data_IF_104775443893
#
_entry.id   IF_104775443893
#
_cell.length_a   1.000
_cell.length_b   1.000
_cell.length_c   1.000
_cell.angle_alpha   90.00
_cell.angle_beta   90.00
_cell.angle_gamma   90.00
#
_symmetry.space_group_name_H-M   'P 1'
#
loop_
_entity.id
_entity.type
_entity.pdbx_description
1 polymer ?
#
# COMPACT_ATOMS: atom_id res chain seq x y z
N UNK A 1 -19.39 -7.77 -31.41
CA UNK A 1 -19.14 -7.54 -30.14
C UNK A 1 -20.67 -6.91 -29.67
N UNK A 2 -20.62 -6.85 -28.29
CA UNK A 2 -22.20 -6.64 -27.66
C UNK A 2 -22.04 -5.24 -27.83
N UNK A 3 -23.35 -4.89 -28.54
CA UNK A 3 -23.38 -3.13 -28.58
C UNK A 3 -24.23 -2.24 -27.39
N UNK A 4 -23.05 -2.70 -26.41
CA UNK A 4 -23.48 -2.08 -25.00
C UNK A 4 -23.79 -0.52 -25.40
N UNK A 5 -25.06 -0.10 -24.49
CA UNK A 5 -25.27 1.51 -24.39
C UNK A 5 -24.80 2.12 -22.64
N UNK A 6 -23.94 2.16 -23.04
CA UNK A 6 -23.24 2.94 -21.76
C UNK A 6 -23.30 4.31 -21.50
N UNK A 7 -23.64 4.59 -20.18
CA UNK A 7 -24.63 6.02 -19.65
C UNK A 7 -23.34 6.54 -18.82
N UNK A 8 -22.80 7.31 -18.81
CA UNK A 8 -22.03 8.32 -17.46
C UNK A 8 -22.54 9.31 -16.93
N UNK A 9 -22.93 8.92 -16.11
CA UNK A 9 -23.38 9.81 -15.01
C UNK A 9 -22.35 10.92 -14.34
N UNK A 10 -22.26 12.21 -14.22
CA UNK A 10 -21.76 13.08 -13.50
C UNK A 10 -22.64 13.56 -12.83
N UNK A 11 -22.74 14.27 -11.63
CA UNK A 11 -23.10 15.36 -10.66
C UNK A 11 -22.46 16.41 -10.62
N UNK A 12 -21.31 17.13 -10.74
CA UNK A 12 -20.36 17.91 -11.19
C UNK A 12 -20.44 18.44 -12.67
N UNK A 13 -20.09 19.53 -12.83
CA UNK A 13 -19.53 19.99 -13.87
C UNK A 13 -18.88 19.66 -14.85
N UNK A 14 -17.88 19.14 -14.07
CA UNK A 14 -16.97 18.49 -14.66
C UNK A 14 -16.50 16.76 -14.19
N UNK A 15 -15.76 16.45 -15.21
CA UNK A 15 -15.71 14.77 -14.79
C UNK A 15 -14.58 14.51 -14.22
N UNK A 16 -14.33 13.49 -13.59
CA UNK A 16 -12.96 12.84 -12.62
C UNK A 16 -12.77 12.94 -11.58
N UNK A 17 -13.83 13.52 -10.57
CA UNK A 17 -14.08 13.43 -9.31
C UNK A 17 -13.02 14.07 -8.32
N UNK A 18 -12.35 13.33 -8.15
CA UNK A 18 -11.33 13.51 -6.84
C UNK A 18 -10.09 13.87 -7.86
N UNK A 19 -9.83 13.35 -9.33
CA UNK A 19 -8.94 13.59 -9.89
C UNK A 19 -8.87 15.13 -10.39
N UNK A 20 -8.34 15.83 -9.66
CA UNK A 20 -8.08 17.37 -9.74
C UNK A 20 -7.11 18.07 -9.41
N UNK A 21 -6.37 19.41 -10.08
CA UNK A 21 -5.59 20.06 -10.35
C UNK A 21 -5.23 21.36 -9.69
N UNK A 22 -4.92 22.10 -9.21
CA UNK A 22 -4.55 23.41 -9.20
C UNK A 22 -3.08 23.83 -10.16
N UNK A 23 -2.93 24.81 -11.29
CA UNK A 23 -2.12 25.18 -11.54
C UNK A 23 -2.24 26.59 -11.54
N UNK A 24 -1.31 27.32 -11.04
CA UNK A 24 -1.11 28.71 -10.89
C UNK A 24 0.64 29.00 -11.36
N UNK A 25 0.80 30.41 -11.47
CA UNK A 25 2.51 30.90 -11.57
C UNK A 25 3.42 29.65 -11.52
N UNK A 26 2.87 28.72 -12.76
CA UNK A 26 4.23 27.67 -13.26
C UNK A 26 4.11 26.76 -11.81
N UNK A 27 3.31 26.61 -10.85
CA UNK A 27 3.38 25.46 -9.86
C UNK A 27 1.66 24.61 -10.28
N UNK A 28 2.15 23.26 -9.90
CA UNK A 28 0.98 22.00 -10.43
C UNK A 28 1.27 21.56 -9.11
N UNK A 29 0.02 21.58 -8.24
CA UNK A 29 -0.32 20.76 -7.26
C UNK A 29 -1.86 20.00 -7.46
N UNK A 30 -1.73 18.83 -6.83
CA UNK A 30 -3.21 18.01 -7.11
C UNK A 30 -3.54 17.80 -5.64
N UNK A 31 -5.25 17.54 -6.00
CA UNK A 31 -5.86 17.72 -5.03
C UNK A 31 -6.30 16.26 -4.34
N UNK A 32 -6.10 15.39 -5.36
CA UNK A 32 -6.47 14.09 -4.96
C UNK A 32 -5.25 13.40 -5.58
N UNK A 33 -5.65 12.10 -5.98
CA UNK A 33 -4.51 10.99 -6.31
C UNK A 33 -3.54 11.59 -7.30
N UNK A 34 -2.04 11.47 -7.31
CA UNK A 34 -1.00 12.16 -7.67
C UNK A 34 -0.26 10.87 -8.49
N UNK A 35 -0.97 9.75 -8.44
CA UNK A 35 -0.39 8.64 -8.88
C UNK A 35 -1.15 7.00 -9.07
N UNK A 36 -0.72 5.93 -9.03
CA UNK A 36 -0.76 4.52 -9.30
C UNK A 36 0.19 3.82 -9.12
N UNK A 37 0.00 2.54 -8.61
CA UNK A 37 0.85 1.50 -8.93
C UNK A 37 0.50 0.79 -10.49
N UNK A 38 1.85 0.76 -11.04
CA UNK A 38 1.93 -0.32 -12.11
C UNK A 38 1.90 -1.52 -11.90
N UNK A 39 0.86 -2.39 -11.15
CA UNK A 39 1.10 -3.35 -10.44
C UNK A 39 0.22 -4.69 -11.42
N UNK A 40 -0.58 -4.20 -12.10
CA UNK A 40 -1.64 -4.70 -12.97
C UNK A 40 -1.64 -4.89 -14.33
N UNK A 41 -2.09 -5.62 -14.88
CA UNK A 41 -2.20 -5.74 -16.98
C UNK A 41 -3.38 -4.65 -16.82
N UNK A 42 -4.67 -5.08 -16.46
CA UNK A 42 -5.08 -4.19 -16.72
C UNK A 42 -5.05 -2.48 -16.45
N UNK A 43 -4.52 -2.04 -15.62
CA UNK A 43 -4.12 -0.50 -16.23
C UNK A 43 -3.14 -0.20 -17.03
N UNK A 44 -2.27 -1.45 -17.69
CA UNK A 44 -1.84 -0.89 -18.77
C UNK A 44 -2.04 -0.83 -19.92
N UNK A 45 -2.98 -2.14 -19.74
CA UNK A 45 -4.16 -1.54 -21.13
C UNK A 45 -5.07 -0.75 -21.05
N UNK A 46 -5.55 -0.10 -19.97
CA UNK A 46 -6.42 0.95 -20.39
C UNK A 46 -5.76 2.83 -20.35
N UNK A 47 -3.93 2.68 -19.97
CA UNK A 47 -3.30 3.42 -20.56
C UNK A 47 -3.20 3.43 -22.04
N UNK A 48 -3.08 2.39 -22.42
CA UNK A 48 -2.73 1.59 -23.95
C UNK A 48 -4.03 2.36 -24.72
N UNK A 49 -4.87 1.70 -24.37
CA UNK A 49 -6.53 2.09 -24.95
C UNK A 49 -6.74 3.60 -24.91
N UNK A 50 -6.32 4.31 -23.79
CA UNK A 50 -6.62 6.12 -23.77
C UNK A 50 -5.18 6.52 -24.41
N UNK A 51 -4.54 6.23 -25.43
CA UNK A 51 -3.39 6.46 -25.63
C UNK A 51 -2.49 7.29 -25.04
N UNK A 52 -2.57 7.25 -23.97
CA UNK A 52 -1.51 7.89 -23.36
C UNK A 52 -0.33 7.03 -22.48
N UNK A 53 0.13 6.18 -23.46
CA UNK A 53 1.64 5.48 -23.13
C UNK A 53 2.86 6.23 -22.87
N UNK A 54 2.89 7.41 -23.75
CA UNK A 54 4.09 8.55 -24.16
C UNK A 54 4.41 9.38 -22.86
N UNK A 55 2.80 10.03 -22.40
CA UNK A 55 2.85 10.65 -21.30
C UNK A 55 3.32 10.06 -19.72
N UNK A 56 3.00 8.39 -20.03
CA UNK A 56 3.58 8.11 -18.42
C UNK A 56 4.67 8.13 -17.68
N UNK A 57 5.04 8.86 -16.97
CA UNK A 57 6.07 9.03 -15.96
C UNK A 57 6.11 7.98 -15.11
N UNK A 58 7.49 7.37 -14.93
CA UNK A 58 7.96 6.39 -14.15
C UNK A 58 8.38 7.39 -13.09
N UNK A 59 8.35 6.76 -11.64
CA UNK A 59 8.86 7.37 -10.61
C UNK A 59 10.16 7.22 -10.10
N UNK A 60 11.67 7.63 -9.85
CA UNK A 60 12.66 6.52 -9.60
C UNK A 60 13.10 5.97 -8.32
N UNK A 61 11.91 4.67 -8.55
CA UNK A 61 11.85 4.22 -7.10
C UNK A 61 13.02 3.82 -6.26
N UNK A 62 14.59 3.61 -6.69
CA UNK A 62 15.61 3.61 -6.55
C UNK A 62 16.26 4.78 -5.28
N UNK A 63 15.98 5.75 -5.70
CA UNK A 63 15.87 7.16 -4.90
C UNK A 63 15.07 7.57 -4.10
N UNK A 64 13.99 6.73 -3.82
CA UNK A 64 12.45 7.26 -2.95
C UNK A 64 13.22 6.87 -1.22
N UNK A 65 13.11 7.90 -1.14
CA UNK A 65 13.22 8.24 0.27
C UNK A 65 11.53 8.20 1.25
N UNK A 66 11.82 7.41 1.80
CA UNK A 66 10.29 7.49 3.32
C UNK A 66 11.03 8.32 4.39
N UNK A 67 10.00 9.03 4.92
CA UNK A 67 9.69 9.42 6.10
C UNK A 67 8.34 9.50 6.91
N UNK A 68 8.94 8.91 8.07
CA UNK A 68 7.88 9.18 9.47
C UNK A 68 7.81 9.94 9.87
N UNK A 69 6.96 10.78 10.33
CA UNK A 69 6.89 11.59 11.61
C UNK A 69 6.62 11.16 12.65
N UNK A 70 7.38 10.93 13.69
CA UNK A 70 6.72 10.18 15.35
C UNK A 70 7.88 11.17 16.19
N UNK A 71 6.69 11.72 17.16
CA UNK A 71 7.20 12.31 18.12
C UNK A 71 7.37 14.11 17.89
N UNK A 72 7.13 14.58 16.74
CA UNK A 72 7.86 15.55 16.13
C UNK A 72 9.02 15.44 15.43
N UNK A 73 9.48 13.95 15.01
CA UNK A 73 10.71 14.42 14.63
C UNK A 73 10.33 12.89 13.10
N UNK A 74 11.22 13.68 12.20
CA UNK A 74 10.79 13.07 10.55
C UNK A 74 12.54 11.71 10.74
N UNK A 75 11.75 10.43 10.94
CA UNK A 75 12.33 9.14 11.06
C UNK A 75 12.65 8.64 9.63
N UNK A 76 13.44 8.01 8.91
CA UNK A 76 13.97 7.60 7.33
C UNK A 76 13.42 5.91 7.89
N UNK A 77 12.23 5.64 7.08
CA UNK A 77 11.91 4.14 6.69
C UNK A 77 13.15 3.73 5.89
N UNK A 78 13.91 3.04 6.58
CA UNK A 78 14.41 2.13 5.49
C UNK A 78 14.01 1.34 4.41
N UNK A 79 14.12 0.96 3.05
CA UNK A 79 13.35 0.22 2.41
C UNK A 79 13.72 -1.18 2.69
N UNK A 80 14.97 -1.53 2.85
CA UNK A 80 15.31 -2.95 3.59
C UNK A 80 14.94 -3.62 4.38
N UNK A 81 14.35 -4.42 4.40
CA UNK A 81 13.71 -5.82 5.80
C UNK A 81 14.49 -5.69 6.65
N UNK A 82 15.74 -5.75 6.32
CA UNK A 82 17.29 -6.15 7.50
C UNK A 82 17.61 -5.19 7.92
N UNK A 83 17.04 -3.81 7.51
CA UNK A 83 17.52 -2.58 8.38
C UNK A 83 16.64 -2.37 9.30
N UNK A 84 14.95 -2.56 8.99
CA UNK A 84 14.00 -1.85 9.44
C UNK A 84 14.31 -2.94 10.85
N UNK A 85 14.97 -3.88 10.53
CA UNK A 85 15.07 -4.55 12.44
C UNK A 85 16.10 -3.98 12.66
N UNK A 86 16.74 -3.46 12.61
CA UNK A 86 17.90 -3.16 12.99
C UNK A 86 17.99 -1.35 13.64
N UNK A 87 16.95 -0.72 13.16
CA UNK A 87 16.48 0.93 13.54
C UNK A 87 15.99 0.36 15.00
N UNK A 88 16.15 1.43 15.80
CA UNK A 88 15.94 1.60 17.29
C UNK A 88 14.13 2.05 17.43
N UNK A 89 13.62 2.68 16.21
CA UNK A 89 12.10 2.75 16.33
C UNK A 89 11.24 1.89 16.89
N UNK A 90 11.57 0.51 16.56
CA UNK A 90 10.75 -0.25 17.34
C UNK A 90 10.99 -1.20 18.31
N UNK A 91 10.93 -1.36 19.47
CA UNK A 91 11.51 -2.05 20.22
C UNK A 91 11.49 -3.39 20.31
N UNK A 92 12.83 -4.17 20.99
CA UNK A 92 13.55 -5.26 20.58
C UNK A 92 11.90 -6.80 21.08
N UNK A 93 11.24 -5.98 21.92
CA UNK A 93 10.77 -7.35 22.33
C UNK A 93 8.88 -7.25 21.21
N UNK A 94 8.57 -6.16 20.25
CA UNK A 94 8.16 -5.79 19.56
C UNK A 94 8.53 -6.59 18.40
N UNK A 95 10.08 -6.25 18.18
CA UNK A 95 10.48 -6.79 16.87
C UNK A 95 9.96 -8.60 17.48
N UNK A 96 10.35 -8.97 18.30
CA UNK A 96 10.06 -10.61 18.68
C UNK A 96 8.54 -10.73 18.39
N UNK A 97 7.77 -9.68 18.85
CA UNK A 97 6.58 -9.75 18.56
C UNK A 97 5.67 -10.29 17.64
N UNK A 98 6.84 -9.52 16.28
CA UNK A 98 6.51 -9.44 14.75
C UNK A 98 6.42 -11.35 14.45
N UNK A 99 7.79 -11.81 14.90
CA UNK A 99 7.82 -13.51 14.78
C UNK A 99 6.27 -14.23 15.07
N UNK A 100 5.68 -13.73 16.06
CA UNK A 100 4.50 -14.88 16.29
C UNK A 100 3.28 -14.94 15.30
N UNK A 101 3.85 -14.00 14.25
CA UNK A 101 2.85 -14.16 12.74
C UNK A 101 2.60 -15.60 12.07
N UNK A 102 4.18 -16.30 12.53
CA UNK A 102 4.65 -17.65 12.34
C UNK A 102 3.00 -18.54 12.44
N UNK A 103 2.73 -18.30 13.98
CA UNK A 103 2.00 -19.20 14.35
C UNK A 103 0.26 -18.83 15.23
N UNK A 104 -0.05 -17.71 15.02
CA UNK A 104 -1.15 -16.90 15.18
C UNK A 104 -1.87 -17.16 13.92
N UNK A 105 -3.71 -17.78 14.27
CA UNK A 105 -4.81 -17.94 13.31
C UNK A 105 -4.46 -16.78 12.48
N UNK A 106 -5.06 -17.68 11.34
CA UNK A 106 -5.78 -16.35 9.88
C UNK A 106 -6.90 -15.29 10.64
N UNK A 107 -7.04 -13.93 11.20
CA UNK A 107 -8.31 -13.59 11.42
C UNK A 107 -9.63 -13.68 10.25
N UNK A 108 -10.66 -14.04 11.20
CA UNK A 108 -11.66 -14.44 10.17
C UNK A 108 -12.03 -12.58 9.99
N UNK A 109 -12.97 -13.08 9.39
CA UNK A 109 -14.25 -11.91 9.00
C UNK A 109 -13.24 -10.96 8.12
N UNK A 110 -13.87 -9.42 7.93
CA UNK A 110 -13.21 -8.38 7.30
C UNK A 110 -12.40 -7.58 8.33
N UNK A 111 -11.43 -7.84 9.33
CA UNK A 111 -10.77 -6.91 10.05
C UNK A 111 -10.52 -5.51 9.46
N UNK A 112 -10.65 -4.20 10.71
CA UNK A 112 -10.07 -3.32 9.99
C UNK A 112 -8.35 -3.41 9.68
N UNK A 113 -7.78 -2.05 9.38
CA UNK A 113 -5.96 -2.76 9.54
C UNK A 113 -5.76 -2.85 10.67
N UNK A 114 -6.20 -1.80 12.14
CA UNK A 114 -5.56 -1.58 13.41
C UNK A 114 -5.75 -3.25 14.05
N UNK A 115 -7.22 -3.86 13.71
CA UNK A 115 -7.59 -4.98 14.77
C UNK A 115 -6.36 -5.63 13.55
N UNK A 116 -6.14 -5.83 12.41
CA UNK A 116 -5.22 -6.83 11.65
C UNK A 116 -3.70 -6.91 12.21
N UNK A 117 -3.21 -5.50 12.28
CA UNK A 117 -2.02 -5.16 12.62
C UNK A 117 -2.03 -5.85 13.94
N UNK A 118 -2.77 -5.38 15.23
CA UNK A 118 -2.98 -5.73 16.01
C UNK A 118 -2.55 -6.67 16.58
N UNK A 119 -3.36 -7.97 15.92
CA UNK A 119 -3.48 -9.14 15.69
C UNK A 119 -2.27 -10.01 15.38
N UNK A 120 -1.92 -9.46 14.34
CA UNK A 120 -0.63 -10.02 13.82
C UNK A 120 0.61 -9.68 14.07
N UNK A 121 1.19 -8.84 14.52
CA UNK A 121 1.91 -7.96 14.63
C UNK A 121 2.39 -7.09 16.04
N UNK A 122 1.27 -6.94 16.90
CA UNK A 122 1.27 -6.43 17.92
C UNK A 122 0.15 -5.12 17.73
N UNK A 123 0.18 -4.26 18.63
CA UNK A 123 0.30 -2.63 19.15
C UNK A 123 1.17 -1.95 18.66
N UNK A 124 2.51 -2.51 19.16
CA UNK A 124 3.93 -1.30 18.67
C UNK A 124 3.65 -1.08 17.43
N UNK A 125 2.90 -1.67 16.29
CA UNK A 125 3.31 -1.64 15.00
C UNK A 125 2.08 -0.41 14.65
N UNK A 126 1.14 0.07 15.49
CA UNK A 126 0.08 0.75 14.77
C UNK A 126 0.73 1.91 14.49
N UNK A 127 1.42 2.83 15.72
CA UNK A 127 1.55 4.02 14.93
C UNK A 127 2.45 4.26 13.09
N UNK A 128 3.33 2.80 13.05
CA UNK A 128 3.42 3.14 12.12
C UNK A 128 2.40 2.66 11.14
N UNK A 129 1.84 1.90 11.24
CA UNK A 129 0.61 1.60 10.25
C UNK A 129 -0.08 2.83 9.86
N UNK A 130 -0.62 3.56 10.61
CA UNK A 130 -1.30 4.32 10.92
C UNK A 130 -0.47 5.52 10.16
N UNK A 131 0.43 5.82 10.20
CA UNK A 131 1.24 7.00 9.54
C UNK A 131 1.31 6.21 8.29
N UNK A 132 1.74 5.42 7.66
CA UNK A 132 2.03 4.59 6.35
C UNK A 132 0.39 4.71 5.49
N UNK A 133 -0.69 3.97 6.10
CA UNK A 133 -2.28 4.17 5.64
C UNK A 133 -2.87 5.54 5.27
N UNK A 134 -2.68 6.41 6.47
CA UNK A 134 -3.09 8.20 6.46
C UNK A 134 -2.28 8.77 5.58
N UNK A 135 -1.23 8.67 5.56
CA UNK A 135 -0.22 9.46 4.11
C UNK A 135 -0.66 8.70 3.16
N UNK A 136 -0.79 7.58 2.78
CA UNK A 136 -1.36 6.83 1.39
C UNK A 136 -2.83 6.64 1.15
N UNK A 137 -3.99 6.73 2.24
CA UNK A 137 -5.07 7.03 1.28
C UNK A 137 -5.95 7.84 2.47
N UNK A 138 -5.55 8.87 2.68
CA UNK A 138 -6.32 9.78 3.61
C UNK A 138 -6.81 9.51 4.52
N UNK A 139 -6.74 8.05 5.27
CA UNK A 139 -8.12 7.37 6.03
C UNK A 139 -7.63 6.76 7.35
N UNK A 140 -8.29 6.43 8.28
CA UNK A 140 -7.93 6.44 9.40
C UNK A 140 -8.42 4.97 9.24
N UNK A 141 -6.95 3.95 10.18
CA UNK A 141 -6.96 2.55 10.17
C UNK A 141 -7.30 1.78 10.90
N UNK A 142 -8.65 2.35 11.78
CA UNK A 142 -10.23 1.84 12.72
C UNK A 142 -10.86 1.95 11.97
N UNK A 143 -11.12 2.18 10.36
CA UNK A 143 -12.06 2.04 9.77
C UNK A 143 -11.74 1.71 8.60
N UNK A 144 -10.40 1.58 8.21
CA UNK A 144 -10.07 0.92 7.08
C UNK A 144 -9.89 -0.37 6.79
N UNK A 145 -10.81 -1.25 6.17
CA UNK A 145 -10.38 -2.37 5.83
C UNK A 145 -8.74 -2.95 5.11
N UNK A 146 -8.47 -3.72 5.72
CA UNK A 146 -7.70 -4.67 5.58
C UNK A 146 -7.58 -4.96 3.91
N UNK A 147 -8.63 -5.92 3.40
CA UNK A 147 -8.63 -6.47 2.60
C UNK A 147 -8.95 -5.75 1.40
N UNK A 148 -9.63 -4.33 1.87
CA UNK A 148 -9.56 -3.03 0.51
C UNK A 148 -8.27 -2.86 0.31
N UNK A 149 -7.45 -1.85 1.27
CA UNK A 149 -6.06 -1.64 1.34
C UNK A 149 -4.93 -1.86 0.66
N UNK A 150 -4.98 -3.43 1.25
CA UNK A 150 -3.98 -4.54 1.05
C UNK A 150 -4.26 -5.89 0.61
N UNK A 151 -4.88 -6.19 -0.08
CA UNK A 151 -6.14 -7.40 -0.23
C UNK A 151 -4.33 -8.48 -0.67
N UNK A 152 -3.58 -8.23 -1.51
CA UNK A 152 -1.99 -9.16 -1.46
C UNK A 152 -1.14 -9.26 -0.15
N UNK A 153 -1.55 -8.67 0.85
CA UNK A 153 -0.73 -8.86 2.03
C UNK A 153 -1.89 -10.22 2.51
N UNK A 154 -3.03 -9.69 2.40
CA UNK A 154 -4.41 -10.53 3.49
C UNK A 154 -4.67 -11.93 2.45
N UNK A 155 -4.11 -11.82 1.29
CA UNK A 155 -4.02 -13.19 0.66
C UNK A 155 -2.75 -13.95 0.70
N UNK A 156 -2.04 -13.49 1.29
CA UNK A 156 -0.24 -14.22 1.75
C UNK A 156 -0.96 -14.79 2.95
N UNK A 157 -1.56 -14.00 3.89
CA UNK A 157 -2.02 -14.85 4.68
C UNK A 157 -2.88 -15.63 5.33
N UNK A 158 -4.00 -15.74 4.12
CA UNK A 158 -5.00 -16.92 4.12
C UNK A 158 -4.49 -17.95 3.18
N UNK A 159 -3.52 -18.10 2.41
CA UNK A 159 -3.22 -19.25 1.24
C UNK A 159 -1.92 -19.70 2.38
N UNK A 160 -1.23 -19.16 3.60
CA UNK A 160 -0.27 -19.40 4.25
C UNK A 160 -0.26 -19.61 5.99
N UNK A 161 -1.38 -19.33 5.73
CA UNK A 161 -1.26 -19.29 7.31
C UNK A 161 -0.88 -18.10 7.93
N UNK A 162 -0.04 -17.20 7.75
CA UNK A 162 1.43 -16.13 7.66
C UNK A 162 1.55 -15.37 6.74
N UNK A 163 1.65 -13.89 6.86
CA UNK A 163 2.38 -13.15 6.21
C UNK A 163 3.89 -13.20 5.83
N UNK A 164 4.65 -13.74 7.06
CA UNK A 164 5.99 -13.96 7.14
C UNK A 164 6.38 -14.96 5.72
N UNK A 165 5.29 -16.40 6.45
CA UNK A 165 5.60 -17.44 5.61
C UNK A 165 5.42 -17.13 3.86
N UNK A 166 4.12 -16.55 3.74
CA UNK A 166 3.87 -15.99 2.59
C UNK A 166 4.73 -15.05 1.94
N UNK A 167 5.70 -14.29 2.45
CA UNK A 167 6.71 -13.75 1.76
C UNK A 167 7.83 -14.34 1.28
N UNK A 168 8.39 -15.10 2.58
CA UNK A 168 9.07 -15.95 1.92
C UNK A 168 9.11 -17.30 0.96
N UNK A 169 8.28 -17.74 0.73
CA UNK A 169 7.55 -18.68 -0.45
C UNK A 169 7.42 -17.98 -1.81
N UNK A 170 7.18 -16.55 -1.64
CA UNK A 170 7.00 -15.84 -3.05
C UNK A 170 8.10 -15.46 -3.53
N UNK A 171 9.26 -15.02 -2.18
CA UNK A 171 10.67 -14.69 -2.64
C UNK A 171 11.72 -16.24 -3.25
N UNK A 172 11.49 -17.04 -2.49
CA UNK A 172 11.88 -18.22 -2.81
C UNK A 172 11.55 -18.56 -4.64
N UNK A 173 10.14 -18.41 -5.03
CA UNK A 173 9.75 -18.79 -6.14
C UNK A 173 10.10 -18.16 -7.30
N UNK A 174 10.39 -16.66 -7.02
CA UNK A 174 11.14 -15.53 -7.39
C UNK A 174 12.43 -15.53 -7.74
N UNK A 175 13.20 -16.32 -6.90
CA UNK A 175 14.79 -16.67 -7.23
C UNK A 175 14.82 -17.71 -7.75
N UNK A 176 13.77 -18.72 -7.74
CA UNK A 176 13.80 -20.20 -9.15
C UNK A 176 13.83 -19.73 -10.49
N UNK A 177 12.66 -18.94 -10.33
CA UNK A 177 12.00 -18.09 -11.71
C UNK A 177 13.35 -17.75 -12.69
N UNK A 178 14.01 -17.02 -11.73
CA UNK A 178 15.26 -16.24 -12.47
C UNK A 178 16.36 -16.69 -12.17
N UNK A 179 16.39 -18.36 -12.27
CA UNK A 179 17.52 -18.95 -12.90
C UNK A 179 17.30 -19.86 -13.76
#
# INVERSE_FOLDING_TARGET
EPSWRVLVLERSARSGGAIDRFSDCGYLAEWGPHGFLDNCAESRDLIRLAGLEAERVTAPLGEFVRYLCLDGRLQVIPQKPLRILRQPLIPWHAKLRVLADLWRPVLAGEPTVAEWVAHRFGPALLPFADAVYTGTYAGDIERLRIDAVMPGVRELERRHGSVIRGVFRRMRAARAANR
#
